data_IF_767478982296
#
_entry.id   IF_767478982296
#
_cell.length_a   1.000
_cell.length_b   1.000
_cell.length_c   1.000
_cell.angle_alpha   90.00
_cell.angle_beta   90.00
_cell.angle_gamma   90.00
#
_symmetry.space_group_name_H-M   'P 1'
#
loop_
_entity.id
_entity.type
_entity.pdbx_description
1 polymer ?
#
# COMPACT_ATOMS: atom_id res chain seq x y z
N UNK A 1 15.07 -0.15 -11.33
CA UNK A 1 14.29 0.64 -11.61
C UNK A 1 13.15 0.98 -11.75
N UNK A 2 12.21 1.63 -11.58
CA UNK A 2 10.43 1.27 -11.95
C UNK A 2 10.52 2.18 -13.08
N UNK A 3 9.37 1.48 -14.25
CA UNK A 3 9.21 2.18 -15.29
C UNK A 3 7.68 2.93 -15.01
N UNK A 4 7.46 3.85 -16.14
CA UNK A 4 6.60 4.69 -15.86
C UNK A 4 5.01 3.74 -15.45
N UNK A 5 5.18 3.30 -16.10
CA UNK A 5 3.66 1.66 -16.13
C UNK A 5 3.87 1.27 -14.28
N UNK A 6 4.85 0.61 -14.14
CA UNK A 6 4.90 0.10 -12.90
C UNK A 6 4.47 0.97 -11.94
N UNK A 7 4.82 2.38 -11.51
CA UNK A 7 4.75 3.26 -11.41
C UNK A 7 3.62 3.81 -10.98
N UNK A 8 2.91 3.84 -12.22
CA UNK A 8 1.94 4.22 -12.31
C UNK A 8 0.57 3.30 -11.61
N UNK A 9 0.73 1.76 -11.82
CA UNK A 9 0.68 0.57 -11.52
C UNK A 9 0.53 0.80 -9.62
N UNK A 10 1.55 0.73 -9.14
CA UNK A 10 1.88 1.43 -8.02
C UNK A 10 1.02 2.04 -7.13
N UNK A 11 1.05 3.42 -7.49
CA UNK A 11 -0.15 4.69 -7.40
C UNK A 11 -1.61 4.15 -7.40
N UNK A 12 -2.07 3.42 -8.28
CA UNK A 12 -3.29 3.20 -8.51
C UNK A 12 -3.81 1.97 -7.47
N UNK A 13 -2.39 0.61 -6.88
CA UNK A 13 -2.63 0.04 -6.02
C UNK A 13 -2.78 0.43 -4.83
N UNK A 14 -2.15 2.18 -4.30
CA UNK A 14 -1.93 2.11 -2.74
C UNK A 14 -3.14 3.05 -2.97
N UNK A 15 -4.31 3.34 -3.76
CA UNK A 15 -5.60 3.74 -3.40
C UNK A 15 -7.15 3.40 -3.12
N UNK A 16 -7.21 3.34 -1.77
CA UNK A 16 -8.57 2.88 -1.37
C UNK A 16 -9.45 3.41 -1.13
N UNK A 17 -9.33 5.14 -1.54
CA UNK A 17 -10.47 6.08 -1.36
C UNK A 17 -11.94 6.41 -2.27
N UNK A 18 -11.87 7.71 -2.43
CA UNK A 18 -13.36 8.27 -3.32
C UNK A 18 -12.60 7.68 -5.00
N UNK A 19 -13.65 7.60 -5.86
CA UNK A 19 -13.21 8.12 -7.63
C UNK A 19 -12.33 8.91 -7.46
N UNK A 20 -11.08 8.74 -8.05
CA UNK A 20 -9.41 9.83 -8.07
C UNK A 20 -9.53 8.99 -9.78
N UNK A 21 -8.58 10.29 -10.42
CA UNK A 21 -7.86 10.11 -11.33
C UNK A 21 -6.51 9.75 -10.63
N UNK A 22 -5.61 9.70 -10.74
CA UNK A 22 -3.93 9.48 -10.73
C UNK A 22 -3.30 9.98 -11.86
N UNK A 23 -2.03 10.28 -11.06
CA UNK A 23 -1.11 10.88 -12.15
C UNK A 23 0.40 10.63 -11.35
N UNK A 24 0.97 9.83 -12.03
CA UNK A 24 2.48 9.46 -11.95
C UNK A 24 3.34 9.68 -13.18
N UNK A 25 4.40 10.24 -12.67
CA UNK A 25 5.55 11.01 -13.41
C UNK A 25 6.95 10.47 -12.80
N UNK A 26 7.69 10.27 -13.61
CA UNK A 26 9.37 9.89 -13.23
C UNK A 26 10.17 10.92 -14.08
N UNK A 27 10.47 11.75 -13.41
CA UNK A 27 11.62 13.12 -14.07
C UNK A 27 13.10 12.13 -14.11
N UNK A 28 14.06 12.85 -15.12
CA UNK A 28 15.17 12.22 -15.04
C UNK A 28 15.84 14.13 -15.63
N UNK A 29 16.95 14.23 -14.35
CA UNK A 29 17.74 15.70 -14.69
C UNK A 29 18.70 14.50 -14.80
N UNK A 30 19.22 15.37 -16.19
CA UNK A 30 20.93 15.02 -16.23
C UNK A 30 21.45 16.62 -16.42
N UNK A 31 22.23 16.66 -15.44
CA UNK A 31 23.35 18.10 -15.85
C UNK A 31 24.64 17.80 -16.75
N UNK A 32 25.24 18.94 -17.67
CA UNK A 32 26.13 18.79 -18.35
C UNK A 32 27.34 18.20 -17.54
N UNK A 33 27.52 18.45 -16.50
CA UNK A 33 29.05 18.10 -14.90
C UNK A 33 28.45 16.37 -14.52
N UNK A 34 27.73 16.14 -14.96
CA UNK A 34 27.50 14.64 -14.64
C UNK A 34 26.51 14.57 -13.51
N UNK A 35 26.26 15.31 -12.83
CA UNK A 35 24.85 15.44 -11.74
C UNK A 35 23.70 14.83 -12.08
N UNK A 36 23.13 13.88 -12.26
CA UNK A 36 22.26 12.80 -12.30
C UNK A 36 21.12 13.06 -10.99
N UNK A 37 19.94 13.50 -11.00
CA UNK A 37 18.89 12.76 -10.33
C UNK A 37 17.43 12.37 -10.61
N UNK A 38 16.47 11.42 -10.53
CA UNK A 38 15.40 10.96 -10.10
C UNK A 38 14.31 11.23 -9.92
N UNK A 39 13.49 11.97 -9.99
CA UNK A 39 12.32 12.39 -9.03
C UNK A 39 10.92 12.16 -9.58
N UNK A 40 10.51 11.06 -8.40
CA UNK A 40 9.13 10.91 -8.69
C UNK A 40 7.89 11.62 -7.92
N UNK A 41 6.73 12.06 -9.08
CA UNK A 41 5.86 12.72 -8.62
C UNK A 41 4.41 11.88 -9.14
N UNK A 42 3.88 11.80 -7.28
CA UNK A 42 2.64 10.85 -7.65
C UNK A 42 1.55 11.93 -7.22
N UNK A 43 0.22 11.90 -7.82
CA UNK A 43 -1.09 12.86 -7.17
C UNK A 43 -2.23 12.00 -7.69
N UNK A 44 -3.12 12.46 -6.50
CA UNK A 44 -4.54 11.47 -6.61
C UNK A 44 -5.29 13.40 -7.22
N UNK A 45 -6.15 13.07 -7.69
CA UNK A 45 -7.26 14.25 -8.52
C UNK A 45 -8.62 13.42 -7.97
N UNK A 46 -9.52 14.12 -6.82
CA UNK A 46 -10.36 13.72 -6.60
C UNK A 46 -11.21 14.95 -6.46
N UNK A 47 -12.37 14.86 -7.69
CA UNK A 47 -13.32 16.17 -7.23
C UNK A 47 -12.56 17.62 -7.84
N UNK A 48 -12.62 18.80 -7.23
CA UNK A 48 -11.53 19.71 -7.95
C UNK A 48 -10.29 20.09 -6.75
N UNK A 49 -10.00 18.85 -6.27
CA UNK A 49 -8.37 18.75 -5.07
C UNK A 49 -7.45 17.79 -5.81
N UNK A 50 -6.48 18.27 -5.91
CA UNK A 50 -5.10 17.42 -5.90
C UNK A 50 -4.55 17.49 -5.03
N UNK A 51 -3.90 15.94 -4.41
CA UNK A 51 -3.15 15.61 -3.45
C UNK A 51 -1.78 15.51 -4.22
N UNK A 52 -0.76 15.97 -4.40
CA UNK A 52 0.39 15.36 -4.25
C UNK A 52 1.33 15.11 -3.45
N UNK A 53 2.27 14.11 -4.05
CA UNK A 53 3.50 13.76 -3.23
C UNK A 53 4.47 13.74 -4.22
N UNK A 54 6.46 14.29 -4.01
CA UNK A 54 7.55 14.30 -4.33
C UNK A 54 8.14 13.92 -3.87
N UNK A 55 9.48 12.62 -4.23
CA UNK A 55 10.34 11.98 -3.54
C UNK A 55 10.89 11.94 -4.48
N UNK A 56 12.05 11.56 -4.36
CA UNK A 56 13.46 10.19 -4.89
C UNK A 56 13.19 8.92 -4.67
N UNK A 57 12.07 8.60 -3.87
CA UNK A 57 11.98 7.13 -3.86
C UNK A 57 10.14 6.98 -4.17
N UNK A 58 9.92 6.32 -5.17
CA UNK A 58 8.47 5.56 -5.97
C UNK A 58 7.61 5.91 -4.50
N UNK A 59 8.20 4.87 -3.79
CA UNK A 59 7.59 4.73 -2.70
C UNK A 59 6.77 5.94 -1.50
N UNK A 60 7.73 6.62 -1.18
CA UNK A 60 7.68 8.10 -0.47
C UNK A 60 7.13 8.78 -1.37
N UNK A 61 7.15 9.01 -2.33
CA UNK A 61 6.45 9.95 -3.27
C UNK A 61 5.05 9.58 -3.10
N UNK A 62 4.62 8.11 -3.07
CA UNK A 62 3.15 7.58 -2.87
C UNK A 62 2.52 7.91 -1.78
N UNK A 63 3.50 7.66 -0.93
CA UNK A 63 3.51 7.69 0.51
C UNK A 63 2.51 9.17 1.03
N UNK A 64 3.84 10.46 0.89
CA UNK A 64 3.40 11.70 0.39
C UNK A 64 2.04 12.03 -0.21
N UNK A 65 1.62 11.72 -1.41
CA UNK A 65 0.55 11.89 -1.97
C UNK A 65 -0.68 11.71 -1.23
N UNK A 66 -0.63 10.59 -0.36
CA UNK A 66 -1.65 9.98 0.46
C UNK A 66 -1.67 10.74 1.71
N UNK A 67 -0.74 11.05 2.27
CA UNK A 67 -0.87 11.60 3.68
C UNK A 67 -1.03 13.50 3.19
N UNK A 68 -1.16 13.80 2.37
CA UNK A 68 -1.54 14.90 1.62
C UNK A 68 -2.79 14.94 1.27
N UNK A 69 -2.94 14.05 1.10
CA UNK A 69 -4.81 13.41 0.80
C UNK A 69 -5.33 13.58 2.61
N UNK A 70 -4.93 12.56 3.23
CA UNK A 70 -5.12 12.75 4.71
C UNK A 70 -5.38 14.07 5.60
N UNK A 71 -4.24 15.10 5.06
CA UNK A 71 -3.65 16.04 6.01
C UNK A 71 -5.04 16.89 5.49
N UNK A 72 -5.78 16.63 4.46
CA UNK A 72 -6.79 17.39 4.17
C UNK A 72 -8.06 17.45 4.09
N UNK A 73 -8.69 16.17 5.09
CA UNK A 73 -9.77 15.41 5.64
C UNK A 73 -9.91 16.30 7.08
N UNK A 74 -10.72 16.70 7.40
CA UNK A 74 -11.36 16.72 8.54
C UNK A 74 -10.89 15.88 9.83
N UNK A 75 -10.56 16.10 10.40
CA UNK A 75 -9.94 15.36 11.95
C UNK A 75 -11.57 14.86 13.22
N UNK A 76 -11.67 14.43 13.46
CA UNK A 76 -10.95 12.93 13.49
C UNK A 76 -11.93 12.15 11.72
N UNK A 77 -11.06 11.48 10.89
CA UNK A 77 -11.59 11.40 9.96
C UNK A 77 -11.18 9.54 9.71
N UNK A 78 -11.99 9.16 9.80
CA UNK A 78 -12.14 7.14 9.42
C UNK A 78 -11.50 6.96 7.59
N UNK A 79 -12.08 8.36 7.24
CA UNK A 79 -11.89 7.70 5.78
C UNK A 79 -10.31 7.75 5.43
N UNK A 80 -9.45 9.19 6.18
CA UNK A 80 -8.18 9.23 6.04
C UNK A 80 -7.60 8.07 6.77
N UNK A 81 -8.02 8.01 7.94
CA UNK A 81 -7.24 6.43 8.23
C UNK A 81 -7.25 5.27 7.53
N UNK A 82 -8.56 5.02 7.11
CA UNK A 82 -8.44 3.47 6.20
C UNK A 82 -7.80 3.96 5.07
N UNK A 83 -7.53 5.05 3.92
CA UNK A 83 -6.53 5.26 2.79
C UNK A 83 -5.11 4.78 3.16
N UNK A 84 -4.47 5.76 4.14
CA UNK A 84 -3.35 6.00 4.61
C UNK A 84 -2.59 4.16 5.04
N UNK A 85 -3.58 3.50 5.91
CA UNK A 85 -3.73 1.98 6.50
C UNK A 85 -3.55 1.35 5.10
N UNK A 86 -4.23 1.06 4.30
CA UNK A 86 -4.67 0.22 2.75
C UNK A 86 -3.28 0.66 2.35
N UNK A 87 -2.97 1.87 2.14
CA UNK A 87 -1.09 2.41 1.10
C UNK A 87 -0.53 1.94 1.73
N UNK A 88 0.06 2.15 3.07
CA UNK A 88 0.85 1.33 4.55
C UNK A 88 1.22 -0.34 3.60
N UNK A 89 -0.34 -0.77 3.89
CA UNK A 89 -0.26 -2.71 3.30
C UNK A 89 0.21 -2.95 2.13
N UNK A 90 0.11 -1.82 1.30
CA UNK A 90 0.46 -2.48 -0.36
C UNK A 90 1.70 -1.70 -0.57
N UNK A 91 2.21 -0.83 -0.10
CA UNK A 91 3.36 -0.38 0.00
C UNK A 91 4.89 -1.05 0.29
N UNK A 92 4.11 -1.94 1.30
CA UNK A 92 5.02 -2.85 2.60
C UNK A 92 4.89 -4.37 1.37
N UNK A 93 3.67 -4.38 0.75
CA UNK A 93 3.89 -5.55 0.10
C UNK A 93 4.67 -5.77 -1.13
N UNK A 94 4.54 -4.18 -1.90
CA UNK A 94 4.92 -4.03 -3.05
C UNK A 94 6.95 -4.66 -2.70
N UNK A 95 6.97 -3.33 -2.06
CA UNK A 95 8.64 -3.36 -1.15
C UNK A 95 9.23 -4.64 -0.78
N UNK A 96 8.37 -5.40 -0.49
CA UNK A 96 8.22 -6.98 -0.44
C UNK A 96 8.85 -8.23 -1.44
N UNK A 97 8.09 -7.60 -2.41
CA UNK A 97 8.14 -8.45 -3.61
C UNK A 97 9.75 -7.86 -4.29
N UNK A 98 9.71 -6.75 -4.26
CA UNK A 98 10.75 -6.31 -4.93
C UNK A 98 12.21 -6.87 -4.00
N UNK A 99 12.10 -6.85 -2.95
CA UNK A 99 13.27 -6.94 -2.17
C UNK A 99 13.25 -8.59 -1.97
N UNK A 100 12.46 -9.70 -3.09
CA UNK A 100 12.03 -11.27 -3.24
C UNK A 100 11.80 -11.70 -1.84
N UNK A 101 10.86 -11.05 -1.43
CA UNK A 101 10.45 -11.81 -0.16
C UNK A 101 9.45 -12.55 -0.43
N UNK A 102 9.59 -13.98 0.13
CA UNK A 102 8.72 -15.02 -0.71
C UNK A 102 7.33 -14.91 -0.45
N UNK A 103 6.43 -14.42 -0.99
CA UNK A 103 4.62 -14.10 -1.00
C UNK A 103 4.50 -15.34 -0.19
N UNK A 104 4.15 -14.91 0.86
CA UNK A 104 3.02 -15.24 1.53
C UNK A 104 1.94 -15.40 1.05
N UNK A 105 1.98 -16.32 0.01
CA UNK A 105 0.22 -16.28 -0.68
C UNK A 105 0.11 -17.58 0.77
N UNK A 106 -2.33 -17.06 0.34
CA UNK A 106 -2.52 -17.40 1.42
C UNK A 106 -3.23 -18.78 0.53
N UNK A 107 -2.21 -19.87 0.96
CA UNK A 107 -2.54 -21.26 0.34
C UNK A 107 -3.24 -22.06 0.95
N UNK A 108 -3.74 -22.92 0.88
CA UNK A 108 -4.53 -23.70 1.48
C UNK A 108 -4.10 -23.96 3.09
N UNK A 109 -3.40 -24.05 3.21
CA UNK A 109 -2.04 -24.13 4.79
C UNK A 109 -2.86 -23.14 5.64
N UNK A 110 -2.86 -21.67 5.24
CA UNK A 110 -3.38 -20.46 6.05
C UNK A 110 -4.88 -20.66 6.06
N UNK A 111 -5.42 -21.35 5.49
CA UNK A 111 -7.08 -21.06 5.41
C UNK A 111 -7.30 -22.11 6.50
N UNK A 112 -6.51 -23.35 6.33
CA UNK A 112 -6.40 -24.59 7.61
C UNK A 112 -6.00 -24.08 8.67
N UNK A 113 -5.05 -23.17 9.12
CA UNK A 113 -4.46 -22.57 10.48
C UNK A 113 -5.49 -22.15 11.11
N UNK A 114 -6.59 -21.08 10.48
CA UNK A 114 -7.55 -19.79 10.71
C UNK A 114 -8.73 -21.53 11.28
N UNK A 115 -8.53 -22.37 10.81
CA UNK A 115 -9.67 -23.45 11.11
C UNK A 115 -9.10 -24.00 12.13
N UNK A 116 -7.73 -24.23 12.55
CA UNK A 116 -7.28 -25.24 13.69
C UNK A 116 -7.31 -24.55 15.31
N UNK A 117 -7.47 -23.33 14.46
CA UNK A 117 -7.77 -22.62 15.96
C UNK A 117 -9.14 -22.56 16.80
N UNK A 118 -10.16 -22.59 15.79
CA UNK A 118 -11.41 -22.82 16.37
C UNK A 118 -11.95 -24.81 16.79
N UNK A 119 -11.23 -25.50 16.75
CA UNK A 119 -11.39 -26.80 16.67
C UNK A 119 -11.04 -27.30 18.34
N UNK A 120 -10.90 -26.82 19.53
CA UNK A 120 -10.52 -27.36 20.67
C UNK A 120 -11.21 -26.39 21.71
N UNK A 121 -12.24 -25.88 21.96
CA UNK A 121 -13.43 -25.73 22.71
C UNK A 121 -14.52 -26.37 22.49
N UNK A 122 -14.67 -27.50 22.86
CA UNK A 122 -16.05 -28.03 23.61
C UNK A 122 -15.55 -29.47 23.85
N UNK A 123 -16.08 -29.67 25.11
CA UNK A 123 -16.42 -30.57 26.12
C UNK A 123 -16.53 -32.11 25.50
N UNK A 124 -16.33 -33.22 25.99
CA UNK A 124 -17.12 -34.20 25.94
C UNK A 124 -16.83 -34.63 27.33
N UNK A 125 -17.72 -34.54 28.23
CA UNK A 125 -18.68 -35.29 29.30
C UNK A 125 -18.81 -36.93 29.29
N UNK A 126 -18.63 -37.72 30.41
CA UNK A 126 -18.63 -38.93 30.68
C UNK A 126 -17.63 -40.04 29.75
N UNK A 127 -17.28 -41.11 30.71
CA UNK A 127 -17.80 -42.34 30.67
C UNK A 127 -16.78 -43.09 31.54
N UNK A 128 -17.03 -43.83 32.75
CA UNK A 128 -16.44 -44.42 33.42
C UNK A 128 -15.72 -45.79 33.26
N UNK A 129 -15.16 -46.79 34.34
CA UNK A 129 -14.38 -47.77 34.57
C UNK A 129 -13.04 -47.48 33.99
N UNK A 130 -12.01 -48.08 35.64
CA UNK A 130 -12.13 -48.97 36.65
C UNK A 130 -12.23 -48.28 37.84
#
# INVERSE_FOLDING_TARGET
MFTALQFSQLLAAAWSGPAACHFATISHYVAPEGYTKTQYTASFHIGQACHLGQAECPFAAVAAAVQAFAAAQPAPSLLAAVVVAHAAQVLRAAAGQLAGVPVRRPGFSYRCQRHRCARFRRRFFLARYV
#
